data_IF_092112832661
#
_entry.id   IF_092112832661
#
_cell.length_a   1.000
_cell.length_b   1.000
_cell.length_c   1.000
_cell.angle_alpha   90.00
_cell.angle_beta   90.00
_cell.angle_gamma   90.00
#
_symmetry.space_group_name_H-M   'P 1'
#
loop_
_entity.id
_entity.type
_entity.pdbx_description
1 polymer ?
#
# COMPACT_ATOMS: atom_id res chain seq x y z
N UNK A 1 3.07 -23.63 -7.09
CA UNK A 1 1.92 -22.58 -6.53
C UNK A 1 1.56 -21.04 -7.46
N UNK A 2 0.58 -20.91 -7.83
CA UNK A 2 0.56 -19.67 -8.88
C UNK A 2 0.14 -18.79 -7.37
N UNK A 3 1.29 -18.48 -6.99
CA UNK A 3 0.88 -17.09 -6.33
C UNK A 3 1.17 -15.95 -6.98
N UNK A 4 2.14 -16.24 -8.07
CA UNK A 4 2.26 -14.64 -9.04
C UNK A 4 1.36 -14.10 -9.17
N UNK A 5 0.75 -14.93 -9.91
CA UNK A 5 -0.66 -14.66 -11.09
C UNK A 5 -1.96 -14.28 -10.38
N UNK A 6 -1.89 -14.95 -8.66
CA UNK A 6 -2.50 -14.03 -7.57
C UNK A 6 -2.49 -12.76 -7.41
N UNK A 7 -1.39 -12.70 -6.88
CA UNK A 7 -0.57 -11.40 -6.50
C UNK A 7 -0.99 -10.48 -7.70
N UNK A 8 -0.83 -10.81 -8.96
CA UNK A 8 -1.06 -9.62 -10.06
C UNK A 8 -2.47 -9.42 -10.12
N UNK A 9 -3.12 -10.36 -10.26
CA UNK A 9 -4.70 -9.74 -10.65
C UNK A 9 -5.36 -9.56 -9.26
N UNK A 10 -5.03 -9.22 -8.05
CA UNK A 10 -5.52 -8.85 -6.90
C UNK A 10 -5.03 -7.46 -6.26
N UNK A 11 -3.67 -6.99 -7.43
CA UNK A 11 -2.80 -5.13 -6.65
C UNK A 11 -4.01 -4.31 -7.37
N UNK A 12 -4.54 -3.59 -6.39
CA UNK A 12 -4.94 -2.49 -7.13
C UNK A 12 -3.98 -1.67 -7.76
N UNK A 13 -4.34 -0.97 -8.96
CA UNK A 13 -3.20 -0.76 -10.37
C UNK A 13 -2.44 0.86 -9.48
N UNK A 14 -2.93 1.64 -8.61
CA UNK A 14 -2.19 2.70 -8.68
C UNK A 14 -1.34 2.63 -7.88
N UNK A 15 -1.35 1.13 -6.85
CA UNK A 15 -0.12 0.69 -5.62
C UNK A 15 0.83 -0.36 -6.70
N UNK A 16 0.53 -0.78 -7.34
CA UNK A 16 1.49 -2.25 -7.95
C UNK A 16 2.95 -1.66 -8.16
N UNK A 17 3.45 0.14 -8.15
CA UNK A 17 4.97 -0.26 -7.82
C UNK A 17 5.45 -0.34 -6.45
N UNK A 18 4.34 -0.18 -5.19
CA UNK A 18 4.51 -0.50 -3.75
C UNK A 18 4.26 -2.32 -3.23
N UNK A 19 3.91 -3.22 -4.02
CA UNK A 19 3.88 -3.99 -3.81
C UNK A 19 4.85 -5.08 -4.24
N UNK A 20 5.37 -5.95 -3.10
CA UNK A 20 6.35 -6.97 -3.20
C UNK A 20 6.78 -7.16 -4.45
N UNK A 21 8.30 -7.16 -5.34
CA UNK A 21 8.45 -7.65 -6.72
C UNK A 21 8.73 -9.09 -6.66
N UNK A 22 7.58 -10.11 -6.49
CA UNK A 22 7.47 -11.18 -6.15
C UNK A 22 7.86 -12.43 -7.50
N UNK A 23 8.12 -11.81 -8.83
CA UNK A 23 8.64 -12.76 -9.57
C UNK A 23 10.41 -12.43 -9.68
N UNK A 24 10.35 -10.88 -9.10
CA UNK A 24 12.09 -10.49 -9.14
C UNK A 24 12.52 -11.48 -8.32
N UNK A 25 12.46 -11.23 -7.29
CA UNK A 25 12.72 -12.42 -6.26
C UNK A 25 12.45 -14.26 -6.47
N UNK A 26 11.93 -14.02 -7.37
CA UNK A 26 11.74 -15.62 -7.53
C UNK A 26 12.72 -16.06 -8.72
N UNK A 27 12.92 -14.96 -9.77
CA UNK A 27 13.87 -15.21 -10.68
C UNK A 27 15.39 -15.01 -10.02
N UNK A 28 15.83 -14.23 -8.80
CA UNK A 28 17.63 -14.37 -8.04
C UNK A 28 17.42 -15.65 -7.58
N UNK A 29 16.35 -16.20 -7.21
CA UNK A 29 16.46 -17.75 -6.88
C UNK A 29 16.64 -18.99 -7.72
N UNK A 30 16.22 -18.69 -8.69
CA UNK A 30 15.98 -20.01 -10.22
C UNK A 30 17.67 -19.58 -10.25
N UNK A 31 17.93 -18.17 -10.61
CA UNK A 31 19.36 -17.89 -11.12
C UNK A 31 20.95 -18.43 -9.91
N UNK A 32 20.02 -18.25 -8.59
CA UNK A 32 21.09 -18.84 -7.70
C UNK A 32 21.34 -20.17 -7.56
N UNK A 33 20.29 -21.05 -8.13
CA UNK A 33 20.35 -22.60 -8.40
C UNK A 33 20.57 -22.79 -9.84
N UNK A 34 20.66 -22.35 -10.50
CA UNK A 34 21.67 -22.33 -11.89
C UNK A 34 23.12 -22.13 -11.96
N UNK A 35 23.13 -21.26 -11.57
CA UNK A 35 25.11 -20.42 -11.20
C UNK A 35 25.65 -21.43 -9.87
N UNK A 36 25.02 -22.38 -9.34
CA UNK A 36 25.55 -22.99 -8.33
C UNK A 36 26.72 -23.84 -8.63
N UNK A 37 27.52 -23.79 -7.96
CA UNK A 37 28.89 -25.05 -8.23
C UNK A 37 28.79 -25.96 -7.92
N UNK A 38 29.26 -27.47 -9.02
CA UNK A 38 28.46 -28.87 -8.75
C UNK A 38 29.70 -29.19 -7.68
N UNK A 39 28.75 -29.42 -6.19
CA UNK A 39 29.38 -30.57 -5.62
C UNK A 39 30.35 -31.42 -5.69
N UNK A 40 30.51 -32.12 -7.40
CA UNK A 40 31.21 -33.38 -7.83
C UNK A 40 32.77 -32.43 -7.87
N UNK A 41 32.97 -31.40 -8.25
CA UNK A 41 34.09 -29.88 -9.19
C UNK A 41 34.88 -29.21 -7.88
N UNK A 42 33.82 -28.99 -6.60
CA UNK A 42 34.43 -27.74 -6.04
C UNK A 42 34.19 -28.46 -4.65
N UNK A 43 34.87 -27.98 -4.15
CA UNK A 43 35.29 -28.41 -2.20
C UNK A 43 34.17 -27.67 -1.35
N UNK A 44 33.57 -28.27 -0.31
CA UNK A 44 32.48 -27.82 0.25
C UNK A 44 32.49 -26.18 0.79
N UNK A 45 33.58 -25.77 1.12
CA UNK A 45 34.02 -24.74 1.41
C UNK A 45 33.51 -23.48 0.45
N UNK A 46 33.79 -23.96 -0.68
CA UNK A 46 33.19 -22.83 -1.92
C UNK A 46 31.63 -23.07 -2.09
N UNK A 47 31.29 -23.97 -2.17
CA UNK A 47 29.32 -24.12 -1.62
C UNK A 47 29.33 -23.14 -0.62
N UNK A 48 29.55 -23.77 0.36
CA UNK A 48 29.10 -22.84 1.92
C UNK A 48 29.59 -20.78 1.25
N UNK A 49 30.43 -21.05 0.71
CA UNK A 49 30.70 -19.30 0.56
C UNK A 49 29.70 -18.42 -0.84
N UNK A 50 29.48 -19.95 -1.31
CA UNK A 50 28.91 -18.82 -2.31
C UNK A 50 27.26 -18.73 -1.92
N UNK A 51 26.90 -19.71 -0.97
CA UNK A 51 25.25 -19.72 -0.26
C UNK A 51 25.18 -18.78 0.56
N UNK A 52 26.24 -18.05 0.82
CA UNK A 52 26.31 -16.88 1.96
C UNK A 52 26.53 -15.94 1.47
N UNK A 53 27.02 -15.51 0.25
CA UNK A 53 26.85 -14.45 -0.57
C UNK A 53 25.89 -14.28 -1.03
N UNK A 54 25.29 -15.46 -1.33
CA UNK A 54 23.60 -15.12 -2.06
C UNK A 54 22.72 -14.96 -1.11
N UNK A 55 22.73 -15.29 0.31
CA UNK A 55 21.76 -15.06 1.46
C UNK A 55 22.13 -13.36 1.58
N UNK A 56 23.31 -13.04 1.50
CA UNK A 56 23.77 -11.72 1.88
C UNK A 56 23.02 -10.83 0.90
N UNK A 57 23.03 -10.98 -0.39
CA UNK A 57 22.38 -10.70 -1.46
C UNK A 57 20.97 -10.59 -1.46
N UNK A 58 20.07 -11.33 -1.15
CA UNK A 58 19.02 -12.13 -1.11
C UNK A 58 18.08 -11.04 -0.05
N UNK A 59 18.79 -11.12 1.34
CA UNK A 59 18.30 -10.98 2.22
C UNK A 59 18.33 -9.35 2.12
N UNK A 60 19.45 -8.59 1.61
CA UNK A 60 19.60 -7.06 1.21
C UNK A 60 18.43 -7.12 0.15
N UNK A 61 18.05 -7.16 -0.63
CA UNK A 61 16.80 -7.61 -1.25
C UNK A 61 15.18 -7.31 -0.62
N UNK A 62 15.40 -8.49 0.13
CA UNK A 62 13.92 -8.39 0.75
C UNK A 62 13.81 -7.23 1.91
N UNK A 63 15.18 -6.59 2.43
CA UNK A 63 15.19 -5.46 3.61
C UNK A 63 14.52 -4.41 2.54
N UNK A 64 15.04 -4.05 1.26
CA UNK A 64 14.70 -3.03 0.46
C UNK A 64 13.12 -3.24 0.27
N UNK A 65 12.98 -4.27 -0.06
CA UNK A 65 11.28 -4.64 -0.30
C UNK A 65 10.19 -4.25 0.54
N UNK A 66 10.80 -4.86 2.20
CA UNK A 66 10.11 -4.56 3.10
C UNK A 66 10.01 -3.30 3.39
N UNK A 67 11.26 -2.91 3.32
CA UNK A 67 11.24 -0.94 3.80
C UNK A 67 10.21 0.08 3.08
N UNK A 68 9.88 -0.78 1.77
CA UNK A 68 9.57 -0.03 0.59
C UNK A 68 8.31 -0.37 0.89
N UNK A 69 7.51 -0.98 1.08
CA UNK A 69 5.93 -1.34 1.72
C UNK A 69 5.74 -1.27 3.23
N UNK A 70 6.96 -1.05 4.13
CA UNK A 70 6.56 -0.21 5.43
C UNK A 70 5.96 1.10 5.22
N UNK A 71 7.15 1.67 4.61
CA UNK A 71 7.13 3.33 4.29
C UNK A 71 5.32 3.58 3.40
N UNK A 72 5.28 3.11 2.23
CA UNK A 72 4.29 3.07 1.92
C UNK A 72 2.76 2.92 2.87
N UNK A 73 2.50 1.63 3.75
CA UNK A 73 1.71 1.63 4.52
C UNK A 73 1.69 2.70 5.43
N UNK A 74 2.64 2.86 5.87
CA UNK A 74 2.61 3.84 7.41
C UNK A 74 1.87 4.88 6.88
N UNK A 75 2.53 5.63 5.66
CA UNK A 75 2.10 6.77 4.57
C UNK A 75 0.37 6.84 4.54
N UNK A 76 -0.28 5.45 3.63
CA UNK A 76 -1.64 5.23 3.94
C UNK A 76 -2.14 5.37 5.22
N UNK A 77 -2.17 4.61 6.18
CA UNK A 77 -1.98 4.69 7.09
C UNK A 77 -2.46 6.16 7.97
N UNK A 78 -1.22 6.83 7.69
CA UNK A 78 -1.18 8.08 8.60
C UNK A 78 -2.70 8.74 7.60
N UNK A 79 -2.93 8.96 5.95
CA UNK A 79 -3.49 9.31 5.61
C UNK A 79 -4.80 9.39 5.94
N UNK A 80 -5.65 8.09 6.14
CA UNK A 80 -6.40 7.51 6.35
C UNK A 80 -7.19 7.66 7.79
N UNK A 81 -5.78 7.87 9.13
CA UNK A 81 -6.59 8.30 10.30
C UNK A 81 -6.67 10.01 9.99
N UNK A 82 -5.80 10.82 9.33
CA UNK A 82 -6.00 11.86 9.10
C UNK A 82 -7.81 12.25 8.49
N UNK A 83 -8.23 11.27 7.46
CA UNK A 83 -9.58 11.60 6.53
C UNK A 83 -10.37 10.85 8.03
N UNK A 84 -10.29 10.20 8.79
CA UNK A 84 -11.33 9.49 9.61
C UNK A 84 -11.63 10.54 10.84
N UNK A 85 -10.29 11.16 11.35
CA UNK A 85 -10.29 12.40 12.23
C UNK A 85 -11.31 13.47 11.67
N UNK A 86 -11.10 14.21 10.41
CA UNK A 86 -12.06 15.02 9.43
C UNK A 86 -13.69 14.65 9.62
N UNK A 87 -13.81 13.37 9.06
CA UNK A 87 -15.08 12.56 8.70
C UNK A 87 -16.18 12.56 9.99
N UNK A 88 -15.33 12.37 11.27
CA UNK A 88 -15.79 12.65 12.80
C UNK A 88 -16.26 14.12 13.24
N UNK A 89 -15.64 15.02 12.92
CA UNK A 89 -15.54 16.16 13.26
C UNK A 89 -16.86 16.88 12.28
N UNK A 90 -16.77 16.68 10.99
CA UNK A 90 -17.47 17.30 10.00
C UNK A 90 -19.03 16.00 10.87
N UNK A 91 -19.21 14.75 10.91
CA UNK A 91 -20.36 14.44 11.43
C UNK A 91 -21.03 14.85 12.59
N UNK A 92 -20.30 15.62 13.40
CA UNK A 92 -20.42 15.77 14.55
C UNK A 92 -21.40 17.25 14.77
N UNK A 93 -20.37 17.95 13.89
CA UNK A 93 -21.03 19.21 13.72
C UNK A 93 -22.18 19.20 12.71
N UNK A 94 -22.29 18.13 11.78
CA UNK A 94 -23.87 18.21 11.05
C UNK A 94 -25.28 17.90 11.86
N UNK A 95 -24.56 16.53 13.00
CA UNK A 95 -25.53 16.38 14.45
C UNK A 95 -26.34 17.14 14.89
N UNK A 96 -25.14 18.39 15.42
CA UNK A 96 -25.34 19.40 16.20
C UNK A 96 -26.17 20.69 15.33
N UNK A 97 -26.17 20.74 14.37
CA UNK A 97 -26.69 21.69 13.53
C UNK A 97 -28.30 21.26 13.13
N UNK A 98 -28.66 19.76 12.86
CA UNK A 98 -29.94 19.36 12.81
C UNK A 98 -30.63 19.52 14.13
N UNK A 99 -29.41 19.63 15.09
CA UNK A 99 -30.70 19.67 16.52
C UNK A 99 -30.92 21.07 16.75
N UNK A 100 -30.43 21.96 16.24
CA UNK A 100 -31.17 23.22 16.62
C UNK A 100 -32.03 23.63 15.53
N UNK A 101 -32.88 23.29 14.32
CA UNK A 101 -33.61 23.59 13.56
C UNK A 101 -34.62 23.48 13.46
N UNK A 102 -35.68 23.95 14.91
CA UNK A 102 -36.95 24.42 15.07
C UNK A 102 -36.88 25.83 15.43
N UNK A 103 -35.70 26.76 15.11
CA UNK A 103 -35.86 27.89 16.18
C UNK A 103 -35.40 28.77 15.39
N UNK A 104 -36.28 29.55 14.84
CA UNK A 104 -36.24 31.14 14.45
C UNK A 104 -34.92 31.41 13.17
N UNK A 105 -35.22 31.71 11.66
CA UNK A 105 -34.41 32.52 10.84
C UNK A 105 -34.11 33.88 11.54
N UNK A 106 -32.98 34.09 11.23
CA UNK A 106 -32.65 35.24 11.42
C UNK A 106 -31.58 35.58 9.88
N UNK A 107 -31.65 36.76 9.22
CA UNK A 107 -31.26 36.93 8.52
C UNK A 107 -29.61 37.64 9.08
N UNK A 108 -28.67 36.97 8.08
CA UNK A 108 -27.03 37.73 8.65
C UNK A 108 -26.12 36.68 7.81
N UNK A 109 -26.34 37.61 6.10
CA UNK A 109 -25.31 36.85 5.12
C UNK A 109 -23.78 37.23 5.40
N UNK A 110 -23.30 35.82 5.20
CA UNK A 110 -21.85 35.69 5.07
C UNK A 110 -22.03 34.62 4.36
N UNK A 111 -21.49 34.85 3.21
CA UNK A 111 -21.11 34.04 1.53
C UNK A 111 -20.19 33.42 2.36
N UNK A 112 -20.05 32.44 2.69
CA UNK A 112 -19.09 31.41 2.19
C UNK A 112 -19.57 30.78 0.86
N UNK A 113 -18.68 31.16 0.08
CA UNK A 113 -18.63 30.01 -1.35
C UNK A 113 -18.71 28.78 -0.86
N UNK A 114 -19.71 27.86 -0.65
CA UNK A 114 -19.55 26.34 -1.07
C UNK A 114 -18.97 26.17 -2.19
N UNK A 115 -17.42 26.03 -2.22
CA UNK A 115 -17.31 25.23 -3.29
C UNK A 115 -18.34 24.07 -2.95
N UNK A 116 -19.16 24.01 -3.99
CA UNK A 116 -19.24 22.55 -4.09
C UNK A 116 -18.22 21.54 -4.95
N UNK A 117 -17.37 21.34 -4.42
CA UNK A 117 -16.71 19.90 -4.62
C UNK A 117 -18.03 19.24 -5.03
N UNK A 118 -18.08 18.54 -6.07
CA UNK A 118 -18.90 17.36 -6.05
C UNK A 118 -19.13 16.02 -5.20
N UNK A 119 -20.17 16.21 -4.62
CA UNK A 119 -20.00 14.80 -3.66
C UNK A 119 -19.20 13.79 -4.66
N UNK A 120 -18.45 12.91 -4.43
CA UNK A 120 -17.73 11.84 -4.81
C UNK A 120 -19.13 11.14 -4.49
N UNK A 121 -20.04 10.47 -5.90
CA UNK A 121 -20.73 10.01 -5.92
C UNK A 121 -20.13 8.58 -5.46
N UNK A 122 -20.86 7.62 -4.09
CA UNK A 122 -20.83 6.51 -3.67
C UNK A 122 -19.96 5.58 -4.69
N UNK A 123 -20.92 5.68 -6.17
CA UNK A 123 -20.10 4.77 -7.42
C UNK A 123 -18.83 5.07 -7.67
N UNK A 124 -18.16 6.30 -7.44
CA UNK A 124 -16.82 6.45 -7.69
C UNK A 124 -15.47 6.13 -7.02
N UNK A 125 -16.35 5.78 -5.04
CA UNK A 125 -15.84 4.38 -4.56
C UNK A 125 -15.68 3.21 -4.97
N UNK A 126 -16.64 3.27 -5.76
CA UNK A 126 -16.60 1.15 -6.23
C UNK A 126 -15.96 1.44 -7.16
N UNK A 127 -14.76 2.05 -7.97
CA UNK A 127 -14.08 1.98 -8.79
C UNK A 127 -12.82 1.52 -8.15
N UNK A 128 -12.36 2.40 -7.04
CA UNK A 128 -11.33 2.05 -6.31
C UNK A 128 -10.67 1.04 -6.18
N UNK A 129 -11.62 -0.48 -6.18
CA UNK A 129 -12.04 -1.61 -5.06
C UNK A 129 -11.90 -2.47 -5.84
N UNK A 130 -12.47 -2.35 -7.54
CA UNK A 130 -12.68 -3.52 -8.43
C UNK A 130 -11.48 -3.38 -9.21
#
# INVERSE_FOLDING_TARGET
>A
MKFAEHLTAHITPEWRKQYIHYEDMKQILYQAQEQAPSAEVVEPEVIARYYAKFDEQFFTYCDKELAMINTFYSEKFAEATRKYAALKSELSVSKNTNGQGEGKANKLGRTLKRNKQPVMKISDLKLAFS
#
